data_IF_103785665188
#
_entry.id   IF_103785665188
#
_cell.length_a   1.000
_cell.length_b   1.000
_cell.length_c   1.000
_cell.angle_alpha   90.00
_cell.angle_beta   90.00
_cell.angle_gamma   90.00
#
_symmetry.space_group_name_H-M   'P 1'
#
loop_
_entity.id
_entity.type
_entity.pdbx_description
1 polymer ?
#
# COMPACT_ATOMS: atom_id res chain seq x y z
N UNK A 1 22.37 -12.03 -16.49
CA UNK A 1 21.41 -11.06 -16.43
C UNK A 1 21.36 -10.25 -15.09
N UNK A 2 22.19 -9.24 -14.71
CA UNK A 2 22.26 -8.18 -13.80
C UNK A 2 20.94 -7.69 -13.37
N UNK A 3 20.26 -8.43 -12.89
CA UNK A 3 19.32 -8.42 -11.47
C UNK A 3 19.15 -8.41 -10.36
N UNK A 4 19.00 -7.42 -9.57
CA UNK A 4 18.70 -7.42 -8.06
C UNK A 4 18.42 -8.88 -7.59
N UNK A 5 18.94 -9.95 -6.99
CA UNK A 5 18.54 -11.46 -6.62
C UNK A 5 17.72 -11.08 -4.99
N UNK A 6 16.96 -11.86 -4.35
CA UNK A 6 17.22 -11.96 -2.84
C UNK A 6 16.84 -13.48 -2.56
N UNK A 7 17.64 -14.02 -2.00
CA UNK A 7 17.74 -15.37 -1.03
C UNK A 7 17.05 -16.01 -0.43
N UNK A 8 15.53 -16.69 0.04
CA UNK A 8 14.94 -16.31 0.69
C UNK A 8 15.00 -18.30 1.13
N UNK A 9 15.37 -18.47 2.75
CA UNK A 9 15.74 -19.90 3.42
C UNK A 9 15.82 -20.01 4.32
N UNK A 10 15.48 -21.28 4.96
CA UNK A 10 15.25 -21.25 6.36
C UNK A 10 16.48 -22.20 7.13
N UNK A 11 17.64 -22.00 6.28
CA UNK A 11 18.67 -22.89 6.24
C UNK A 11 20.15 -21.95 6.53
N UNK A 12 20.76 -22.21 7.35
CA UNK A 12 22.23 -20.95 8.05
C UNK A 12 22.79 -21.55 6.71
N UNK A 13 23.53 -20.77 5.70
CA UNK A 13 24.95 -20.78 4.96
C UNK A 13 24.30 -21.86 3.50
N UNK A 14 23.23 -21.74 3.21
CA UNK A 14 22.25 -22.30 2.16
C UNK A 14 23.20 -21.65 0.73
N UNK A 15 23.14 -22.38 -0.10
CA UNK A 15 23.68 -22.22 -1.52
C UNK A 15 22.80 -21.15 -2.53
N UNK A 16 21.70 -20.67 -1.85
CA UNK A 16 20.91 -19.69 -2.32
C UNK A 16 21.14 -18.25 -1.90
N UNK A 17 21.67 -18.87 -0.23
CA UNK A 17 22.07 -17.05 -0.18
C UNK A 17 23.23 -16.59 0.07
N UNK A 18 24.06 -17.56 -0.28
CA UNK A 18 25.85 -17.82 -0.92
C UNK A 18 25.20 -16.85 -2.43
N UNK A 19 24.88 -17.44 -3.22
CA UNK A 19 24.74 -16.91 -4.56
C UNK A 19 23.14 -15.27 -4.45
N UNK A 20 22.98 -14.74 -3.91
CA UNK A 20 22.00 -13.50 -4.27
C UNK A 20 22.74 -12.85 -3.12
N UNK A 21 22.10 -11.42 -3.48
CA UNK A 21 22.81 -10.08 -3.02
C UNK A 21 22.24 -9.71 -1.75
N UNK A 22 20.86 -10.25 -1.87
CA UNK A 22 20.62 -9.97 -0.15
C UNK A 22 20.34 -11.44 0.45
N UNK A 23 20.26 -11.54 1.31
CA UNK A 23 20.12 -13.24 2.11
C UNK A 23 19.12 -12.82 3.11
N UNK A 24 17.96 -13.19 3.00
CA UNK A 24 16.95 -13.57 4.08
C UNK A 24 16.71 -15.06 4.82
N UNK A 25 17.35 -15.60 5.84
CA UNK A 25 17.52 -16.22 6.73
C UNK A 25 17.06 -16.34 7.94
N UNK A 26 15.58 -16.68 7.77
CA UNK A 26 14.95 -16.79 9.12
C UNK A 26 15.14 -18.25 9.58
N UNK A 27 15.44 -18.55 11.29
CA UNK A 27 15.83 -19.59 11.44
C UNK A 27 15.03 -20.46 12.43
N UNK A 28 13.82 -20.76 11.78
CA UNK A 28 12.98 -21.24 13.29
C UNK A 28 13.32 -22.70 13.83
N UNK A 29 13.85 -23.56 13.62
CA UNK A 29 14.70 -24.52 14.21
C UNK A 29 13.90 -25.93 13.93
N UNK A 30 14.42 -26.68 14.07
CA UNK A 30 13.76 -28.00 13.83
C UNK A 30 12.11 -28.01 13.95
N UNK A 31 11.73 -28.16 12.64
CA UNK A 31 10.07 -28.88 12.47
C UNK A 31 9.41 -30.09 13.74
N UNK A 32 7.88 -29.93 13.88
CA UNK A 32 7.98 -30.80 15.34
C UNK A 32 7.73 -32.42 14.81
N UNK A 33 7.29 -32.36 12.76
CA UNK A 33 7.01 -33.32 12.29
C UNK A 33 8.66 -32.87 11.40
N UNK A 34 9.72 -34.51 11.78
CA UNK A 34 10.47 -34.15 10.72
C UNK A 34 10.92 -34.10 9.73
N UNK A 35 11.83 -32.65 9.09
CA UNK A 35 11.58 -32.43 7.57
C UNK A 35 9.99 -31.81 6.98
N UNK A 36 8.93 -31.56 7.59
CA UNK A 36 7.86 -30.76 7.18
C UNK A 36 8.00 -29.54 7.19
N UNK A 37 9.19 -28.74 6.41
CA UNK A 37 8.99 -27.61 5.89
C UNK A 37 7.80 -26.81 5.72
N UNK A 38 6.67 -27.41 5.35
CA UNK A 38 5.59 -26.52 5.16
C UNK A 38 5.02 -25.94 6.28
N UNK A 39 5.40 -26.60 7.67
CA UNK A 39 5.40 -25.80 8.98
C UNK A 39 5.60 -24.30 9.44
N UNK A 40 6.94 -24.83 10.31
CA UNK A 40 7.67 -23.15 10.77
C UNK A 40 7.85 -22.59 9.21
N UNK A 41 8.97 -23.34 8.67
CA UNK A 41 9.71 -22.79 7.42
C UNK A 41 8.61 -22.06 6.57
N UNK A 42 7.51 -23.00 6.20
CA UNK A 42 6.63 -21.95 5.75
C UNK A 42 5.72 -21.08 6.27
N UNK A 43 5.74 -20.91 7.35
CA UNK A 43 5.01 -19.64 8.34
C UNK A 43 6.28 -18.62 8.04
N UNK A 44 6.96 -18.90 8.16
CA UNK A 44 8.36 -17.93 8.52
C UNK A 44 8.15 -17.21 6.76
N UNK A 45 8.22 -18.18 6.03
CA UNK A 45 8.60 -17.90 4.47
C UNK A 45 7.24 -17.14 3.88
N UNK A 46 6.02 -16.96 3.90
CA UNK A 46 4.93 -16.13 4.02
C UNK A 46 4.92 -15.09 5.06
N UNK A 47 5.27 -14.99 6.15
CA UNK A 47 5.51 -13.71 6.84
C UNK A 47 6.74 -13.06 5.88
N UNK A 48 7.61 -13.11 5.50
CA UNK A 48 8.90 -12.61 4.89
C UNK A 48 8.23 -11.94 3.82
N UNK A 49 7.39 -12.64 2.69
CA UNK A 49 6.84 -12.23 1.42
C UNK A 49 5.87 -11.26 1.61
N UNK A 50 5.04 -11.40 2.76
CA UNK A 50 4.14 -10.29 3.14
C UNK A 50 4.43 -9.32 3.51
N UNK A 51 5.65 -9.15 4.26
CA UNK A 51 6.60 -8.07 4.62
C UNK A 51 6.97 -7.33 3.34
N UNK A 52 7.66 -8.01 2.47
CA UNK A 52 8.51 -7.47 1.42
C UNK A 52 7.05 -6.68 0.57
N UNK A 53 6.08 -7.90 -0.31
CA UNK A 53 4.64 -7.28 -0.57
C UNK A 53 4.00 -5.93 0.18
N UNK A 54 4.18 -5.87 0.85
CA UNK A 54 2.91 -5.14 2.20
C UNK A 54 4.25 -3.70 1.76
N UNK A 55 5.17 -4.38 2.47
CA UNK A 55 6.20 -2.80 2.52
C UNK A 55 6.36 -1.88 1.50
N UNK A 56 6.39 -2.59 -0.04
CA UNK A 56 6.65 -2.15 -1.14
C UNK A 56 5.23 -1.55 -1.62
N UNK A 57 4.38 -1.64 -1.51
CA UNK A 57 3.14 -0.87 -2.04
C UNK A 57 2.65 0.14 -0.96
N UNK A 58 3.14 -0.13 0.12
CA UNK A 58 3.01 0.73 1.35
C UNK A 58 3.64 2.57 0.43
N UNK A 59 5.22 1.71 0.08
CA UNK A 59 6.29 2.99 -0.09
C UNK A 59 6.04 3.53 -1.83
N UNK A 60 4.79 2.69 -2.50
CA UNK A 60 4.31 2.89 -3.50
C UNK A 60 3.19 3.48 -3.82
N UNK A 61 2.69 4.29 -2.19
CA UNK A 61 1.84 5.24 -2.37
C UNK A 61 0.34 4.39 -2.08
N UNK A 62 0.14 2.90 -2.04
CA UNK A 62 -0.84 2.23 -2.22
C UNK A 62 -1.89 2.11 -0.77
N UNK A 63 -0.90 2.83 0.23
CA UNK A 63 -2.00 2.86 1.28
C UNK A 63 -1.71 4.26 1.92
N UNK A 64 -2.95 4.96 2.39
CA UNK A 64 -2.96 5.78 3.22
C UNK A 64 -3.24 5.46 4.49
N UNK A 65 -2.06 6.44 5.73
CA UNK A 65 -2.63 5.78 7.00
C UNK A 65 -2.19 4.40 7.40
N UNK A 66 -3.34 3.86 7.46
CA UNK A 66 -3.22 2.45 7.86
C UNK A 66 -4.41 1.64 6.62
N UNK A 67 -5.34 2.28 5.52
CA UNK A 67 -6.04 2.11 5.09
C UNK A 67 -5.60 2.05 3.78
N UNK A 68 -5.76 0.59 2.82
CA UNK A 68 -5.72 0.48 1.72
C UNK A 68 -6.48 1.06 0.82
N UNK A 69 -5.83 2.36 0.13
CA UNK A 69 -6.43 2.81 -1.01
C UNK A 69 -6.56 2.44 -2.48
N UNK A 70 -5.81 1.38 -3.25
CA UNK A 70 -5.55 0.98 -4.41
C UNK A 70 -7.06 -0.25 -4.28
N UNK A 71 -8.01 0.12 -3.39
CA UNK A 71 -8.91 -1.05 -3.78
C UNK A 71 -9.70 -0.92 -5.09
N UNK A 72 -9.82 -2.20 -6.29
CA UNK A 72 -11.12 -2.09 -7.14
C UNK A 72 -12.00 -2.40 -6.66
N UNK A 73 -13.31 -1.30 -7.12
CA UNK A 73 -14.29 -1.96 -6.45
C UNK A 73 -15.60 -2.91 -7.30
N UNK A 74 -14.97 -4.44 -7.07
CA UNK A 74 -15.29 -5.10 -8.27
C UNK A 74 -16.69 -5.60 -8.57
N UNK A 75 -17.06 -5.24 -6.95
CA UNK A 75 -18.56 -5.83 -6.43
C UNK A 75 -18.81 -5.29 -5.39
N UNK A 76 -20.20 -5.74 -5.00
CA UNK A 76 -20.81 -4.18 -3.43
C UNK A 76 -20.06 -4.72 -2.23
N UNK A 77 -19.64 -5.80 -2.04
CA UNK A 77 -19.13 -5.71 -1.07
C UNK A 77 -17.90 -5.13 -1.04
N UNK A 78 -17.04 -4.64 -2.02
CA UNK A 78 -15.82 -3.76 -2.62
C UNK A 78 -15.86 -2.45 -2.26
N UNK A 79 -17.59 -2.49 -3.21
CA UNK A 79 -17.65 -1.08 -3.20
C UNK A 79 -17.98 -0.54 -1.73
N UNK A 80 -18.50 -1.42 -0.81
CA UNK A 80 -18.83 -1.33 0.58
C UNK A 80 -17.88 -0.92 1.16
N UNK A 81 -16.55 -1.74 0.92
CA UNK A 81 -15.16 -1.67 1.70
C UNK A 81 -14.51 -0.11 1.26
N UNK A 82 -14.90 0.42 -0.19
CA UNK A 82 -14.43 1.71 -0.56
C UNK A 82 -14.90 2.49 -0.35
N UNK A 83 -16.24 2.91 0.51
CA UNK A 83 -17.13 3.61 1.12
C UNK A 83 -16.58 3.76 2.08
N UNK A 84 -16.57 3.03 3.27
CA UNK A 84 -15.66 2.75 4.35
C UNK A 84 -14.38 3.76 4.39
N UNK A 85 -14.10 3.19 3.82
CA UNK A 85 -12.23 3.96 3.78
C UNK A 85 -12.42 5.57 3.03
N UNK A 86 -13.40 5.76 2.44
CA UNK A 86 -13.02 7.15 1.86
C UNK A 86 -13.79 7.96 3.45
N UNK A 87 -14.36 7.52 4.15
CA UNK A 87 -15.32 7.65 5.09
C UNK A 87 -14.28 7.84 6.31
N UNK A 88 -13.64 6.76 6.55
CA UNK A 88 -12.88 6.97 7.66
C UNK A 88 -11.33 7.74 7.28
N UNK A 89 -11.03 7.51 6.22
CA UNK A 89 -9.59 8.57 5.56
C UNK A 89 -10.13 10.48 5.56
N UNK A 90 -11.13 10.85 5.33
CA UNK A 90 -11.45 11.89 5.41
C UNK A 90 -12.24 12.32 6.38
N UNK A 91 -12.96 11.62 6.81
CA UNK A 91 -13.83 12.11 8.04
C UNK A 91 -15.03 12.73 7.75
N UNK A 92 -16.00 12.07 6.67
CA UNK A 92 -17.25 12.48 5.72
C UNK A 92 -17.99 11.64 6.11
N UNK A 93 -19.39 12.04 5.37
CA UNK A 93 -20.31 11.44 5.86
C UNK A 93 -20.45 10.03 4.74
N UNK A 94 -20.84 9.01 4.79
CA UNK A 94 -22.04 8.10 3.97
C UNK A 94 -22.13 8.97 2.56
N UNK A 95 -23.20 10.37 2.60
CA UNK A 95 -23.29 10.42 1.47
C UNK A 95 -22.37 11.10 0.33
N UNK A 96 -21.45 12.23 1.16
CA UNK A 96 -20.34 12.96 0.76
C UNK A 96 -19.46 11.62 0.13
N UNK A 97 -18.90 10.41 0.70
CA UNK A 97 -18.01 9.49 0.28
C UNK A 97 -18.56 8.90 -0.71
N UNK A 98 -19.99 8.29 -0.73
CA UNK A 98 -20.63 7.90 -2.06
C UNK A 98 -20.39 8.98 -3.44
N UNK A 99 -20.94 10.05 -3.36
CA UNK A 99 -21.07 11.28 -4.20
C UNK A 99 -19.16 11.03 -4.75
N UNK A 100 -18.52 11.61 -4.23
CA UNK A 100 -17.00 11.39 -4.41
C UNK A 100 -16.82 10.41 -4.85
N UNK A 101 -16.78 9.15 -4.90
CA UNK A 101 -16.17 7.86 -5.26
C UNK A 101 -16.98 7.62 -6.70
N UNK A 102 -18.50 8.34 -6.98
CA UNK A 102 -19.03 8.35 -7.86
C UNK A 102 -18.19 9.43 -9.17
N UNK A 103 -18.17 10.33 -8.72
CA UNK A 103 -17.11 10.71 -9.74
C UNK A 103 -16.10 10.86 -10.04
N UNK A 104 -15.07 10.37 -9.15
CA UNK A 104 -13.70 9.49 -9.39
C UNK A 104 -13.77 7.97 -10.22
N UNK A 105 -15.28 7.67 -11.06
CA UNK A 105 -15.32 6.30 -11.20
C UNK A 105 -14.67 5.54 -10.11
N UNK A 106 -15.18 5.24 -9.09
CA UNK A 106 -14.69 4.03 -7.77
C UNK A 106 -12.98 4.55 -7.42
N UNK A 107 -12.31 5.48 -8.01
CA UNK A 107 -10.86 5.71 -7.51
C UNK A 107 -10.42 5.46 -6.31
N UNK A 108 -10.48 5.25 -5.20
CA UNK A 108 -10.95 5.36 -3.92
C UNK A 108 -9.23 6.32 -3.59
N UNK A 109 -8.30 5.94 -4.06
CA UNK A 109 -6.85 7.06 -4.01
C UNK A 109 -7.52 8.41 -4.21
N UNK A 110 -7.78 8.74 -5.66
CA UNK A 110 -8.46 10.16 -5.95
C UNK A 110 -9.31 10.41 -4.96
N UNK A 111 -10.16 9.86 -4.87
CA UNK A 111 -11.34 10.26 -3.82
C UNK A 111 -11.04 10.84 -2.34
N UNK A 112 -10.32 10.08 -1.82
CA UNK A 112 -9.30 10.45 -0.38
C UNK A 112 -9.39 11.75 -0.37
N UNK A 113 -8.14 12.06 -1.52
CA UNK A 113 -7.02 13.24 -2.03
C UNK A 113 -8.00 13.90 -2.23
N UNK A 114 -9.54 14.46 -3.22
CA UNK A 114 -10.07 15.31 -3.42
C UNK A 114 -10.75 15.80 -1.72
N UNK A 115 -10.98 15.01 -1.19
CA UNK A 115 -11.97 15.54 0.03
C UNK A 115 -11.37 16.33 1.14
N UNK A 116 -10.06 15.29 1.24
CA UNK A 116 -9.05 15.83 1.97
C UNK A 116 -8.27 17.05 1.61
N UNK A 117 -8.02 17.38 0.52
CA UNK A 117 -7.30 18.61 -0.50
C UNK A 117 -8.67 20.10 -0.33
N UNK A 118 -10.50 19.23 -0.44
CA UNK A 118 -11.30 20.39 -0.53
C UNK A 118 -11.19 20.62 -1.97
N UNK A 119 -10.58 19.70 -3.36
CA UNK A 119 -10.63 19.91 -4.47
C UNK A 119 -11.84 19.31 -5.33
N UNK A 120 -11.98 19.54 -6.39
CA UNK A 120 -12.45 19.37 -7.43
C UNK A 120 -11.77 18.36 -7.75
N UNK A 121 -12.23 16.89 -8.87
CA UNK A 121 -11.99 15.27 -9.15
C UNK A 121 -10.68 15.64 -10.18
N UNK A 122 -10.87 16.46 -10.87
CA UNK A 122 -9.93 16.77 -12.00
C UNK A 122 -9.07 17.39 -11.60
N UNK A 123 -8.98 18.82 -11.00
CA UNK A 123 -7.41 19.03 -10.25
C UNK A 123 -6.90 17.99 -8.86
N UNK A 124 -7.71 17.43 -8.74
CA UNK A 124 -7.38 16.81 -7.50
C UNK A 124 -6.26 15.57 -8.64
N UNK A 125 -7.04 15.00 -9.60
CA UNK A 125 -5.93 14.14 -10.48
C UNK A 125 -4.83 14.39 -11.17
N UNK A 126 -4.72 15.83 -11.43
CA UNK A 126 -3.85 15.75 -12.04
C UNK A 126 -2.58 16.56 -11.36
N UNK A 127 -2.87 17.26 -9.80
CA UNK A 127 -2.01 17.57 -8.04
C UNK A 127 -1.60 15.85 -7.71
N UNK A 128 -2.39 14.83 -7.87
CA UNK A 128 -2.00 13.86 -7.05
C UNK A 128 -1.22 12.71 -8.12
N UNK A 129 -1.50 13.15 -9.44
CA UNK A 129 0.01 12.32 -10.56
C UNK A 129 1.17 13.29 -10.68
N UNK A 130 0.77 14.28 -10.40
CA UNK A 130 2.36 15.29 -9.75
C UNK A 130 3.27 14.84 -8.88
N UNK A 131 2.78 14.23 -7.83
CA UNK A 131 3.04 13.95 -6.41
C UNK A 131 3.60 12.25 -6.67
N UNK A 132 3.42 11.55 -7.81
CA UNK A 132 3.41 10.26 -8.09
C UNK A 132 2.45 9.14 -7.26
N UNK A 133 1.48 9.48 -7.03
CA UNK A 133 0.22 9.25 -6.55
C UNK A 133 0.62 8.49 -5.26
N UNK A 134 0.98 9.56 -4.22
CA UNK A 134 1.49 9.68 -3.22
C UNK A 134 0.42 10.28 -2.20
N UNK A 135 -0.49 10.10 -1.61
CA UNK A 135 -1.50 11.11 -1.20
C UNK A 135 -0.38 12.32 0.00
N UNK A 136 0.29 11.65 1.07
CA UNK A 136 1.01 12.77 1.95
C UNK A 136 1.59 13.53 1.42
N UNK A 137 1.99 12.86 -0.12
CA UNK A 137 3.30 14.40 -0.52
C UNK A 137 2.69 14.83 -1.36
N UNK A 138 1.38 14.98 -2.03
CA UNK A 138 0.50 15.77 -2.93
C UNK A 138 -0.26 17.05 -1.68
N UNK A 139 -0.55 16.31 -0.42
CA UNK A 139 -1.01 16.83 0.70
C UNK A 139 0.21 18.11 1.10
N UNK A 140 1.47 17.23 1.35
CA UNK A 140 2.21 18.22 1.91
C UNK A 140 2.90 19.59 0.56
N UNK A 141 3.09 19.28 -0.60
CA UNK A 141 2.46 20.08 -1.61
C UNK A 141 1.85 21.29 -1.93
N UNK A 142 0.93 21.03 -1.78
CA UNK A 142 -0.85 22.04 -1.43
C UNK A 142 -0.51 22.79 -0.20
N UNK A 143 0.03 22.22 1.40
CA UNK A 143 0.07 23.13 2.43
C UNK A 143 1.40 23.80 1.99
N UNK A 144 2.46 23.91 1.19
CA UNK A 144 3.34 24.77 0.74
C UNK A 144 3.05 25.50 0.19
N UNK A 145 2.65 25.55 -0.55
CA UNK A 145 1.62 26.63 -1.75
C UNK A 145 1.01 27.62 -1.29
N UNK A 146 0.20 27.03 -0.31
CA UNK A 146 -0.96 28.02 0.61
C UNK A 146 0.07 29.20 2.12
N UNK A 147 1.12 28.57 2.28
CA UNK A 147 2.05 29.21 2.87
C UNK A 147 2.62 29.93 2.20
N UNK A 148 3.38 29.85 1.05
CA UNK A 148 3.86 31.02 -0.17
C UNK A 148 3.08 32.21 -0.62
N UNK A 149 1.61 31.56 -0.75
CA UNK A 149 0.54 33.07 -1.27
C UNK A 149 0.11 34.07 -0.17
N UNK A 150 0.46 33.17 1.33
CA UNK A 150 -0.05 34.09 2.05
C UNK A 150 1.20 35.12 2.58
N UNK A 151 2.11 35.67 2.04
CA UNK A 151 3.38 36.04 2.48
C UNK A 151 3.31 37.19 0.82
#
# INVERSE_FOLDING_TARGET
>A
MGCLTIGLSCSPDSPVARESDVAITPVPGPEVITGSTRMKAGTATKLVLNMLSTGTMIRLGKVYGNLMVDVRATNEKLKARARRIVMQSADVSLEQAESMLDQTGYDVRLAVFALLARLDPDTARARLEQAGSRIHHALAELDREVSQESR
#
